data_IF_809474484073
#
_entry.id   IF_809474484073
#
_cell.length_a   1.000
_cell.length_b   1.000
_cell.length_c   1.000
_cell.angle_alpha   90.00
_cell.angle_beta   90.00
_cell.angle_gamma   90.00
#
_symmetry.space_group_name_H-M   'P 1'
#
loop_
_entity.id
_entity.type
_entity.pdbx_description
1 polymer ?
#
# COMPACT_ATOMS: atom_id res chain seq x y z
N UNK A 1 -26.11 66.68 5.61
CA UNK A 1 -25.60 65.85 5.23
C UNK A 1 -25.46 64.37 6.00
N UNK A 2 -26.15 63.40 5.48
CA UNK A 2 -26.50 62.06 6.03
C UNK A 2 -25.31 61.01 5.49
N UNK A 3 -24.15 60.82 5.63
CA UNK A 3 -23.22 59.67 5.13
C UNK A 3 -23.85 58.12 5.61
N UNK A 4 -23.83 57.75 4.59
CA UNK A 4 -24.68 56.32 4.48
C UNK A 4 -23.10 55.00 4.28
N UNK A 5 -22.72 54.76 5.59
CA UNK A 5 -21.57 53.48 5.58
C UNK A 5 -22.10 52.12 4.92
N UNK A 6 -21.71 52.29 3.64
CA UNK A 6 -22.27 51.02 3.25
C UNK A 6 -21.31 49.38 3.64
N UNK A 7 -21.65 48.17 4.90
CA UNK A 7 -20.58 47.40 4.97
C UNK A 7 -20.93 46.26 3.77
N UNK A 8 -20.22 46.51 3.10
CA UNK A 8 -20.11 44.59 2.21
C UNK A 8 -19.92 43.37 2.61
N UNK A 9 -20.56 43.12 3.10
CA UNK A 9 -20.11 41.54 3.56
C UNK A 9 -19.54 40.45 2.29
N UNK A 10 -18.09 40.38 2.43
CA UNK A 10 -18.06 39.73 1.72
C UNK A 10 -18.39 37.81 2.59
N UNK A 11 -18.98 37.28 1.25
CA UNK A 11 -19.34 35.98 1.66
C UNK A 11 -17.82 34.79 0.69
N UNK A 12 -16.50 35.05 1.82
CA UNK A 12 -16.32 33.79 1.48
C UNK A 12 -16.80 32.58 1.39
N UNK A 13 -16.67 31.92 -0.27
CA UNK A 13 -16.65 30.49 -0.50
C UNK A 13 -15.89 29.55 0.14
N UNK A 14 -16.10 28.86 0.97
CA UNK A 14 -14.98 27.85 1.98
C UNK A 14 -15.31 26.89 0.71
N UNK A 15 -14.20 26.70 -0.28
CA UNK A 15 -13.37 25.71 -0.96
C UNK A 15 -13.57 24.68 0.19
N UNK A 16 -14.40 23.34 -0.24
CA UNK A 16 -14.23 22.18 0.43
C UNK A 16 -13.20 21.58 0.00
N UNK A 17 -12.12 21.54 0.94
CA UNK A 17 -10.67 20.77 0.45
C UNK A 17 -11.04 19.42 0.23
N UNK A 18 -11.23 18.66 -0.63
CA UNK A 18 -11.69 17.32 -0.85
C UNK A 18 -10.53 16.31 0.02
N UNK A 19 -11.11 15.16 0.75
CA UNK A 19 -10.96 14.49 2.12
C UNK A 19 -9.81 13.53 0.89
N UNK A 20 -8.07 13.82 1.36
CA UNK A 20 -7.32 12.92 0.35
C UNK A 20 -7.68 11.43 1.06
N UNK A 21 -7.59 10.65 -0.23
CA UNK A 21 -7.71 8.97 -0.24
C UNK A 21 -6.68 8.24 0.42
N UNK A 22 -6.53 7.27 0.47
CA UNK A 22 -5.76 6.06 0.61
C UNK A 22 -5.13 6.46 -0.33
N UNK A 23 -4.83 5.97 -1.49
CA UNK A 23 -4.81 6.12 -2.93
C UNK A 23 -3.82 6.90 -3.08
N UNK A 24 -4.50 8.48 -2.81
CA UNK A 24 -3.23 9.58 -2.92
C UNK A 24 -2.30 9.65 -2.11
N UNK A 25 -2.52 9.08 -0.86
CA UNK A 25 -1.59 9.06 0.04
C UNK A 25 -0.21 8.44 -0.38
N UNK A 26 -0.61 6.74 -0.72
CA UNK A 26 0.50 5.83 -1.29
C UNK A 26 0.89 6.22 -2.49
N UNK A 27 0.00 7.13 -3.24
CA UNK A 27 0.75 7.34 -4.42
C UNK A 27 1.03 6.22 -5.63
N UNK A 28 1.90 6.37 -6.93
CA UNK A 28 1.84 5.37 -7.66
C UNK A 28 3.78 4.95 -7.75
N UNK A 29 4.03 5.10 -7.07
CA UNK A 29 5.71 5.42 -6.88
C UNK A 29 5.60 4.27 -5.50
N UNK A 30 7.21 4.24 -5.57
CA UNK A 30 7.74 3.54 -3.99
C UNK A 30 8.13 4.44 -2.58
N UNK A 31 7.73 6.14 -3.09
CA UNK A 31 7.58 6.89 -2.03
C UNK A 31 6.30 7.61 -2.01
N UNK A 32 5.67 7.88 -0.96
CA UNK A 32 4.21 9.08 -1.07
C UNK A 32 4.60 9.96 -1.37
N UNK A 33 3.74 10.83 -2.43
CA UNK A 33 3.76 12.19 -2.58
C UNK A 33 3.55 12.88 -1.40
N UNK A 34 3.10 12.38 -0.25
CA UNK A 34 2.60 13.29 1.21
C UNK A 34 3.33 13.07 2.43
N UNK A 35 4.64 12.76 1.97
CA UNK A 35 5.71 12.43 2.38
C UNK A 35 5.94 13.37 3.36
N UNK A 36 5.80 13.22 5.03
CA UNK A 36 5.96 14.53 6.01
C UNK A 36 4.95 15.41 5.76
N UNK A 37 3.80 15.42 5.52
CA UNK A 37 2.93 16.20 5.49
C UNK A 37 1.52 15.73 6.13
N UNK A 38 1.44 16.67 6.82
CA UNK A 38 -0.42 16.48 7.54
C UNK A 38 -1.50 16.17 6.20
N UNK A 39 -2.33 15.59 6.54
CA UNK A 39 -3.40 15.15 5.78
C UNK A 39 -4.71 14.67 6.99
N UNK A 40 -6.20 15.32 6.34
CA UNK A 40 -7.22 15.01 7.02
C UNK A 40 -8.02 14.49 6.66
N UNK A 41 -8.82 14.20 7.26
CA UNK A 41 -10.39 13.17 6.71
C UNK A 41 -10.09 12.24 6.38
N UNK A 42 -9.20 11.09 6.72
CA UNK A 42 -8.58 10.32 5.63
C UNK A 42 -9.55 8.69 6.05
N UNK A 43 -10.12 8.49 5.34
CA UNK A 43 -11.36 7.64 5.89
C UNK A 43 -11.08 6.22 5.09
N UNK A 44 -11.20 5.08 6.14
CA UNK A 44 -11.19 3.62 5.90
C UNK A 44 -11.75 2.74 6.83
N UNK A 45 -11.79 1.41 6.52
CA UNK A 45 -12.21 0.42 6.99
C UNK A 45 -11.21 -0.59 7.48
N UNK A 46 -11.41 -0.46 8.96
CA UNK A 46 -10.01 -1.27 9.73
C UNK A 46 -10.25 -2.53 9.44
N UNK A 47 -9.13 -3.59 8.40
CA UNK A 47 -9.02 -4.86 8.40
C UNK A 47 -8.50 -5.70 9.31
N UNK A 48 -7.57 -5.04 10.22
CA UNK A 48 -7.13 -5.88 10.58
C UNK A 48 -6.35 -4.67 12.12
N UNK A 49 -6.01 -4.99 13.38
CA UNK A 49 -5.43 -4.72 14.83
C UNK A 49 -4.01 -5.22 15.25
N UNK A 50 -3.19 -4.28 15.31
CA UNK A 50 -1.69 -5.19 15.94
C UNK A 50 -1.70 -3.86 16.81
N UNK A 51 -0.24 -4.52 17.46
CA UNK A 51 -0.13 -3.85 19.08
C UNK A 51 0.71 -2.51 18.52
N UNK A 52 1.27 -2.01 17.31
CA UNK A 52 2.34 -1.35 16.85
C UNK A 52 1.08 0.36 16.39
N UNK A 53 -0.25 -0.87 15.42
CA UNK A 53 -0.98 0.34 14.68
C UNK A 53 -2.69 -0.96 14.30
N UNK A 54 -3.09 -0.06 13.51
CA UNK A 54 -4.08 -0.82 12.75
C UNK A 54 -3.77 -0.70 10.96
N UNK A 55 -4.18 -1.58 10.44
CA UNK A 55 -4.50 -1.51 8.72
C UNK A 55 -5.89 -1.05 7.70
N UNK A 56 -6.08 -0.24 7.52
CA UNK A 56 -7.11 0.30 6.55
C UNK A 56 -7.39 -0.33 5.44
N UNK A 57 -8.48 -0.55 4.62
CA UNK A 57 -8.70 -0.29 3.60
C UNK A 57 -9.69 0.42 3.14
N UNK A 58 -9.24 1.23 1.70
CA UNK A 58 -10.02 2.25 1.50
C UNK A 58 -11.40 2.09 1.44
N UNK A 59 -12.65 2.70 1.62
CA UNK A 59 -13.72 2.70 1.35
C UNK A 59 -14.53 2.88 -0.31
N UNK A 60 -13.60 3.65 -1.25
CA UNK A 60 -13.82 4.38 -2.15
C UNK A 60 -12.50 3.93 -2.80
N UNK A 61 -11.81 2.77 -3.71
CA UNK A 61 -10.76 2.55 -4.59
C UNK A 61 -10.92 3.54 -5.58
N UNK A 62 -9.63 3.64 -5.97
CA UNK A 62 -9.97 4.49 -7.69
C UNK A 62 -9.39 3.38 -8.56
N UNK A 63 -9.48 2.42 -8.24
CA UNK A 63 -9.23 1.33 -9.92
C UNK A 63 -8.15 1.18 -10.20
N UNK A 64 -7.58 2.36 -9.49
CA UNK A 64 -6.01 2.19 -10.35
C UNK A 64 -4.80 0.93 -10.03
N UNK A 65 -4.18 0.32 -10.48
CA UNK A 65 -3.54 -0.53 -10.17
C UNK A 65 -2.50 -0.77 -9.71
N UNK A 66 -1.84 0.74 -9.83
CA UNK A 66 -0.74 1.09 -9.51
C UNK A 66 -0.48 2.26 -7.99
N UNK A 67 -1.95 1.91 -7.44
CA UNK A 67 -1.88 2.57 -6.34
C UNK A 67 -2.12 1.68 -5.16
N UNK A 68 -1.96 1.74 -4.21
CA UNK A 68 -2.50 1.10 -2.99
C UNK A 68 -3.39 1.18 -2.28
N UNK A 69 -4.59 0.53 -2.10
CA UNK A 69 -6.08 0.95 -1.38
C UNK A 69 -5.69 0.62 0.10
N UNK A 70 -4.24 -0.34 0.89
CA UNK A 70 -4.08 -0.37 1.99
C UNK A 70 -3.14 0.82 2.80
N UNK A 71 -3.13 1.26 3.89
CA UNK A 71 -3.17 1.60 4.24
C UNK A 71 -2.97 1.38 5.90
N UNK A 72 -1.05 1.27 6.69
CA UNK A 72 -0.62 1.35 8.28
C UNK A 72 -1.13 3.15 8.85
N UNK A 73 -1.85 2.70 10.19
CA UNK A 73 -2.01 3.95 10.64
C UNK A 73 -0.87 3.27 12.19
N UNK A 74 0.21 3.93 12.06
CA UNK A 74 1.17 3.61 13.74
C UNK A 74 0.73 4.25 14.44
N UNK A 75 0.28 3.55 15.37
CA UNK A 75 0.05 4.24 16.82
C UNK A 75 -0.23 3.00 18.07
N UNK A 76 0.39 2.54 18.60
CA UNK A 76 0.28 1.85 20.27
C UNK A 76 -0.84 2.04 20.97
N UNK A 77 -1.48 3.06 20.75
CA UNK A 77 -3.18 3.39 21.79
C UNK A 77 -4.05 3.05 20.48
N UNK A 78 -4.50 3.75 19.50
CA UNK A 78 -5.37 3.64 18.54
C UNK A 78 -6.33 2.06 18.54
N UNK A 79 -5.62 0.97 18.53
CA UNK A 79 -6.48 -0.30 18.26
C UNK A 79 -7.04 -0.53 19.75
N UNK A 80 -7.43 0.31 20.99
CA UNK A 80 -8.23 0.25 22.07
C UNK A 80 -9.61 1.05 21.47
N UNK A 81 -9.34 2.29 20.05
CA UNK A 81 -10.21 2.80 20.19
C UNK A 81 -11.53 2.46 19.13
N UNK A 82 -10.57 1.22 18.58
CA UNK A 82 -11.74 0.84 17.28
C UNK A 82 -11.80 -1.04 17.21
N UNK A 83 -12.27 -1.70 16.21
CA UNK A 83 -12.28 -2.77 15.91
C UNK A 83 -12.31 -3.07 14.65
N UNK A 84 -11.94 -4.00 14.12
CA UNK A 84 -11.96 -4.61 13.20
C UNK A 84 -13.24 -4.69 12.32
N UNK A 85 -13.88 -4.16 11.37
CA UNK A 85 -14.94 -3.78 10.42
C UNK A 85 -15.71 -2.55 11.13
N UNK A 86 -14.83 -1.83 11.27
CA UNK A 86 -15.20 -0.38 11.57
C UNK A 86 -14.71 0.65 10.63
N UNK A 87 -15.49 1.01 9.68
CA UNK A 87 -15.41 2.60 9.11
C UNK A 87 -14.76 3.70 10.30
N UNK A 88 -13.31 4.04 9.78
CA UNK A 88 -13.39 4.77 10.67
C UNK A 88 -12.47 6.64 9.35
N UNK A 89 -12.61 7.69 10.37
CA UNK A 89 -12.15 9.12 9.43
C UNK A 89 -10.63 8.92 10.70
N UNK A 90 -9.74 9.80 10.03
CA UNK A 90 -8.62 10.79 10.94
C UNK A 90 -8.24 11.50 10.51
N UNK A 91 -6.93 12.43 11.12
CA UNK A 91 -6.22 13.10 10.74
C UNK A 91 -4.75 12.22 11.06
N UNK A 92 -3.49 12.89 10.27
CA UNK A 92 -2.50 12.70 10.49
C UNK A 92 -0.81 13.19 9.77
N UNK A 93 0.13 12.46 10.16
CA UNK A 93 0.76 12.98 9.35
C UNK A 93 1.80 11.78 8.56
N UNK A 94 1.83 11.74 7.27
CA UNK A 94 2.40 10.63 6.34
C UNK A 94 3.95 10.61 6.90
N UNK A 95 4.29 9.34 6.87
CA UNK A 95 5.22 9.05 7.20
C UNK A 95 6.22 7.84 6.46
N UNK A 96 7.33 7.80 5.68
CA UNK A 96 7.91 6.73 5.38
C UNK A 96 8.91 5.89 6.12
N UNK A 97 8.69 4.55 6.56
CA UNK A 97 9.19 4.22 7.49
C UNK A 97 9.54 2.86 7.10
N UNK A 98 11.33 2.38 7.79
CA UNK A 98 11.50 0.90 7.65
C UNK A 98 12.76 0.98 8.86
N UNK A 99 12.32 -0.22 9.25
CA UNK A 99 13.51 -0.68 10.71
C UNK A 99 15.00 -1.38 10.03
N UNK A 100 15.45 -1.52 9.08
CA UNK A 100 16.21 -1.93 8.11
C UNK A 100 16.21 -1.08 6.76
N UNK A 101 17.85 -1.00 6.42
CA UNK A 101 18.32 -0.39 5.15
C UNK A 101 17.90 -1.03 3.92
N UNK A 102 18.03 -2.66 4.17
CA UNK A 102 17.82 -3.39 2.95
C UNK A 102 16.24 -3.32 3.11
N UNK A 103 15.16 -3.59 3.54
CA UNK A 103 14.22 -2.91 3.50
C UNK A 103 13.39 -1.89 2.58
N UNK A 104 12.27 -1.98 1.63
CA UNK A 104 11.10 -1.12 1.24
C UNK A 104 10.74 -0.28 2.14
N UNK A 105 10.56 0.99 1.77
CA UNK A 105 9.48 2.03 2.66
C UNK A 105 8.57 1.66 3.21
N UNK A 106 7.57 1.53 4.22
CA UNK A 106 6.45 1.32 4.27
C UNK A 106 5.51 2.97 4.78
N UNK A 107 4.76 3.40 3.19
CA UNK A 107 4.06 4.20 3.74
C UNK A 107 2.88 4.03 5.06
N UNK A 108 3.14 5.22 6.07
CA UNK A 108 2.18 5.26 6.94
C UNK A 108 1.62 6.41 7.31
N UNK A 109 0.91 6.26 8.20
CA UNK A 109 -0.01 7.56 8.63
C UNK A 109 0.57 7.64 10.46
N UNK A 110 0.97 8.54 10.74
CA UNK A 110 1.38 8.70 12.00
C UNK A 110 0.84 9.30 12.80
N UNK A 111 0.63 9.66 14.03
CA UNK A 111 0.38 10.65 15.12
C UNK A 111 -1.33 11.27 15.21
N UNK A 112 -2.31 9.78 14.80
CA UNK A 112 -3.56 9.74 14.21
C UNK A 112 -4.16 10.85 15.59
N UNK A 113 -5.25 11.71 15.21
CA UNK A 113 -6.00 12.35 15.15
C UNK A 113 -7.22 12.89 15.06
N UNK A 114 -8.37 13.33 15.52
CA UNK A 114 -9.53 13.40 15.14
C UNK A 114 -10.65 12.27 14.80
N UNK A 115 -9.73 10.93 15.61
CA UNK A 115 -10.43 9.59 15.47
C UNK A 115 -11.91 9.38 15.30
N UNK A 116 -12.21 9.19 14.18
CA UNK A 116 -14.36 9.32 14.40
C UNK A 116 -14.33 7.81 14.04
N UNK A 117 -15.09 7.21 14.57
CA UNK A 117 -15.91 5.66 14.08
C UNK A 117 -17.03 6.12 13.89
N UNK A 118 -17.05 5.83 11.98
CA UNK A 118 -18.42 6.34 10.68
C UNK A 118 -19.42 4.73 11.23
N UNK A 119 -18.80 3.91 11.33
CA UNK A 119 -19.69 2.92 11.22
C UNK A 119 -19.67 1.54 11.65
N UNK A 120 -19.76 0.49 12.46
CA UNK A 120 -19.13 -0.63 12.87
C UNK A 120 -19.85 -1.64 12.67
N UNK A 121 -18.98 -3.35 12.43
CA UNK A 121 -19.31 -4.33 12.12
C UNK A 121 -19.63 -4.81 10.65
N UNK A 122 -19.00 -3.38 9.92
CA UNK A 122 -19.20 -3.52 8.14
C UNK A 122 -18.72 -5.23 7.82
N UNK A 123 -19.19 -6.00 6.58
CA UNK A 123 -18.53 -6.63 6.24
C UNK A 123 -17.00 -6.82 5.36
N UNK A 124 -16.30 -7.65 5.54
CA UNK A 124 -14.85 -7.16 4.17
C UNK A 124 -14.29 -8.97 4.01
N UNK A 125 -13.72 -9.07 3.47
CA UNK A 125 -13.06 -10.39 3.12
C UNK A 125 -11.40 -10.24 2.27
N UNK A 126 -10.54 -10.76 2.25
CA UNK A 126 -9.46 -10.48 1.97
C UNK A 126 -9.47 -10.84 0.55
N UNK A 127 -8.67 -10.19 -0.24
CA UNK A 127 -8.30 -10.23 -1.59
C UNK A 127 -7.76 -11.36 -2.06
N UNK A 128 -8.06 -12.48 -2.84
CA UNK A 128 -7.77 -13.06 -3.22
C UNK A 128 -6.53 -12.82 -4.40
N UNK A 129 -5.06 -13.00 -3.98
CA UNK A 129 -3.61 -12.74 -4.90
C UNK A 129 -4.24 -13.70 -6.48
N UNK A 130 -4.15 -12.87 -7.52
CA UNK A 130 -4.47 -13.41 -8.72
C UNK A 130 -5.65 -13.63 -9.34
N UNK A 131 -7.36 -13.71 -8.37
CA UNK A 131 -8.11 -13.92 -8.37
C UNK A 131 -9.07 -12.86 -8.80
N UNK A 132 -8.56 -11.52 -7.01
CA UNK A 132 -8.93 -10.79 -7.37
C UNK A 132 -8.43 -9.53 -7.40
N UNK A 133 -7.19 -9.83 -7.18
CA UNK A 133 -5.84 -8.88 -7.88
C UNK A 133 -5.10 -9.07 -9.51
N UNK A 134 -4.60 -8.31 -9.62
CA UNK A 134 -3.67 -8.69 -10.68
C UNK A 134 -2.99 -10.19 -10.80
N UNK A 135 -2.64 -10.43 -11.84
CA UNK A 135 -2.04 -11.70 -11.63
C UNK A 135 -0.19 -11.05 -11.81
N UNK A 136 0.20 -11.74 -10.60
CA UNK A 136 1.68 -11.79 -10.08
C UNK A 136 2.62 -12.13 -11.38
N UNK A 137 3.09 -10.69 -11.67
CA UNK A 137 4.09 -11.01 -12.67
C UNK A 137 5.78 -11.97 -12.38
N UNK A 138 5.43 -12.68 -13.59
CA UNK A 138 6.33 -13.62 -13.38
C UNK A 138 7.88 -13.96 -14.45
N UNK A 139 8.39 -12.73 -14.60
CA UNK A 139 9.24 -12.72 -15.53
C UNK A 139 10.13 -11.70 -15.09
N UNK A 140 10.28 -10.60 -15.06
CA UNK A 140 10.77 -9.20 -14.09
C UNK A 140 10.69 -8.91 -13.16
N UNK A 141 12.10 -8.99 -12.40
CA UNK A 141 11.70 -8.07 -10.76
C UNK A 141 11.43 -6.85 -10.37
N UNK A 142 12.10 -5.27 -11.68
CA UNK A 142 11.64 -4.46 -11.52
C UNK A 142 12.15 -3.65 -12.60
N UNK A 143 11.87 -2.39 -13.10
CA UNK A 143 11.72 -1.69 -14.04
C UNK A 143 13.71 -1.13 -14.10
N UNK A 144 14.26 -1.32 -13.30
CA UNK A 144 15.67 -1.03 -12.97
C UNK A 144 16.98 -2.18 -13.35
N UNK A 145 15.92 -3.37 -13.37
CA UNK A 145 17.00 -4.51 -13.59
C UNK A 145 17.18 -4.78 -15.09
N UNK A 146 17.72 -3.57 -16.25
CA UNK A 146 17.91 -3.92 -17.38
C UNK A 146 18.96 -5.14 -17.69
N UNK A 147 18.54 -5.70 -18.64
CA UNK A 147 19.45 -6.92 -18.87
C UNK A 147 19.26 -8.01 -17.80
N UNK A 148 18.90 -7.92 -17.33
CA UNK A 148 18.73 -8.92 -15.52
C UNK A 148 19.48 -8.95 -14.79
N UNK A 149 20.05 -9.76 -14.69
CA UNK A 149 21.11 -10.16 -13.27
C UNK A 149 22.48 -10.26 -14.22
N UNK A 150 22.73 -10.13 -15.15
CA UNK A 150 23.55 -10.65 -16.47
C UNK A 150 24.16 -8.38 -17.05
N UNK A 151 23.46 -7.61 -16.77
CA UNK A 151 22.33 -6.58 -17.37
C UNK A 151 24.17 -5.46 -16.67
N UNK A 152 24.62 -4.77 -17.85
CA UNK A 152 25.69 -4.09 -17.58
C UNK A 152 25.36 -2.54 -18.61
N UNK A 153 25.47 -1.54 -18.12
CA UNK A 153 26.07 -0.48 -16.90
C UNK A 153 24.30 -1.28 -15.60
N UNK A 154 24.56 -1.65 -14.82
CA UNK A 154 23.37 -2.38 -13.43
C UNK A 154 24.07 -1.29 -12.05
N UNK A 155 23.44 0.45 -12.61
CA UNK A 155 24.60 1.31 -11.62
C UNK A 155 22.70 1.60 -10.53
N UNK A 156 21.96 1.26 -10.24
CA UNK A 156 20.49 2.03 -9.17
C UNK A 156 20.96 0.45 -8.23
N UNK A 157 21.33 1.02 -7.61
CA UNK A 157 21.47 -0.32 -6.20
C UNK A 157 20.02 0.53 -4.78
N UNK A 158 19.21 1.72 -5.49
CA UNK A 158 18.04 1.93 -4.78
C UNK A 158 16.92 2.39 -5.56
N UNK A 159 16.14 1.50 -5.55
CA UNK A 159 14.06 1.30 -5.92
C UNK A 159 14.03 3.04 -5.36
N UNK A 160 14.00 3.29 -3.93
CA UNK A 160 13.19 4.33 -3.25
C UNK A 160 14.06 5.68 -3.80
N UNK A 161 15.46 5.54 -4.19
CA UNK A 161 16.49 6.68 -4.88
C UNK A 161 15.86 7.39 -6.05
N UNK A 162 15.36 6.21 -6.92
CA UNK A 162 14.85 6.51 -8.11
C UNK A 162 13.81 6.44 -8.61
N UNK A 163 12.55 6.36 -7.34
CA UNK A 163 11.57 6.59 -7.24
C UNK A 163 10.50 6.12 -8.67
N UNK A 164 10.66 5.06 -9.30
CA UNK A 164 10.03 4.89 -10.59
C UNK A 164 8.51 5.41 -10.47
N UNK A 165 7.90 5.17 -11.35
CA UNK A 165 6.23 5.04 -11.56
C UNK A 165 6.16 3.72 -11.45
N UNK A 166 5.17 2.71 -10.51
CA UNK A 166 5.44 1.70 -10.83
C UNK A 166 4.30 1.13 -11.62
N UNK A 167 4.92 0.04 -12.52
CA UNK A 167 4.36 -0.89 -13.64
C UNK A 167 3.57 -2.37 -12.94
N UNK A 168 2.58 -2.58 -11.92
CA UNK A 168 2.33 -4.00 -11.95
C UNK A 168 2.13 -4.82 -12.33
N UNK A 169 2.32 -4.81 -13.80
CA UNK A 169 1.72 -5.80 -14.48
C UNK A 169 2.46 -6.16 -14.86
N UNK A 170 4.12 -5.38 -15.42
CA UNK A 170 5.44 -5.97 -15.64
C UNK A 170 6.17 -6.58 -14.54
N UNK A 171 6.18 -5.77 -13.56
CA UNK A 171 7.81 -5.90 -12.38
C UNK A 171 6.91 -6.85 -11.34
N UNK A 172 7.58 -7.59 -10.70
CA UNK A 172 6.90 -8.16 -9.41
C UNK A 172 7.06 -7.40 -8.31
N UNK A 173 8.60 -6.66 -8.26
CA UNK A 173 8.48 -5.84 -7.03
C UNK A 173 7.15 -4.58 -7.08
N UNK A 174 6.61 -3.79 -7.89
CA UNK A 174 5.89 -3.35 -8.12
C UNK A 174 4.45 -3.43 -8.04
N UNK A 175 4.11 -5.18 -8.41
CA UNK A 175 2.98 -5.74 -8.12
C UNK A 175 2.55 -5.83 -6.39
N UNK A 176 3.88 -6.24 -6.01
CA UNK A 176 3.54 -6.41 -4.49
C UNK A 176 3.60 -5.07 -3.46
N UNK A 177 4.25 -3.63 -4.11
CA UNK A 177 3.87 -2.74 -3.73
C UNK A 177 3.18 -1.96 -4.09
N UNK A 178 1.88 -1.99 -5.08
CA UNK A 178 0.67 -1.75 -5.56
C UNK A 178 -0.36 -2.49 -4.11
N UNK A 179 0.19 -3.43 -3.41
CA UNK A 179 -0.80 -4.72 -2.64
C UNK A 179 -0.38 -3.59 -1.14
N UNK A 180 0.68 -2.85 -0.46
CA UNK A 180 1.23 -2.54 0.43
C UNK A 180 0.12 -1.88 1.57
N UNK A 181 -0.02 -2.72 2.53
CA UNK A 181 -0.83 -2.90 3.79
C UNK A 181 -2.19 -3.37 3.61
N UNK A 182 -2.38 -3.76 2.23
CA UNK A 182 -4.10 -4.37 1.86
C UNK A 182 -3.85 -5.85 2.63
N UNK A 183 -5.06 -6.04 2.82
CA UNK A 183 -5.45 -7.56 3.63
C UNK A 183 -5.57 -8.53 2.29
N UNK A 184 -4.83 -9.22 2.07
CA UNK A 184 -4.41 -10.44 0.35
C UNK A 184 -4.98 -11.45 1.03
N UNK A 185 -4.64 -12.63 0.60
CA UNK A 185 -4.60 -14.16 0.81
C UNK A 185 -4.39 -14.78 -0.26
N UNK A 186 -3.21 -15.55 -0.10
CA UNK A 186 -2.80 -16.71 -1.25
C UNK A 186 -3.89 -17.98 -1.22
N UNK A 187 -4.56 -18.60 -2.26
CA UNK A 187 -5.14 -19.71 -2.15
C UNK A 187 -4.34 -20.94 -2.89
N UNK A 188 -4.80 -22.49 -2.34
CA UNK A 188 -3.97 -23.26 -2.73
C UNK A 188 -2.33 -23.22 -3.04
N UNK A 189 -1.78 -22.78 -1.20
CA UNK A 189 -0.21 -22.43 -1.56
C UNK A 189 0.54 -23.81 -1.43
N UNK A 190 1.64 -23.97 -2.75
CA UNK A 190 2.47 -24.81 -2.82
C UNK A 190 4.03 -24.08 -2.02
N UNK A 191 4.55 -24.89 -1.18
CA UNK A 191 5.85 -24.24 -0.54
C UNK A 191 6.77 -24.67 -1.81
N UNK A 192 7.40 -24.10 -1.45
CA UNK A 192 8.95 -23.95 -2.56
C UNK A 192 10.05 -23.73 -2.08
N UNK A 193 10.24 -23.94 -0.50
CA UNK A 193 11.28 -23.79 0.12
C UNK A 193 10.91 -24.89 1.36
N UNK A 194 12.41 -25.14 2.06
CA UNK A 194 11.92 -25.80 3.44
C UNK A 194 12.17 -24.68 4.69
N UNK A 195 11.18 -24.52 5.51
CA UNK A 195 11.23 -23.70 6.60
C UNK A 195 12.82 -23.37 6.75
N UNK A 196 12.74 -21.61 7.32
CA UNK A 196 14.35 -21.52 7.43
C UNK A 196 14.39 -21.82 9.10
N UNK A 197 15.51 -21.77 9.57
CA UNK A 197 15.50 -21.86 11.16
C UNK A 197 14.78 -21.03 11.79
N UNK A 198 13.87 -19.63 11.72
CA UNK A 198 13.16 -19.13 12.45
C UNK A 198 11.47 -19.43 12.18
N UNK A 199 11.22 -20.77 11.16
CA UNK A 199 10.19 -21.20 10.51
C UNK A 199 9.59 -20.44 9.21
N UNK A 200 10.37 -19.29 8.81
CA UNK A 200 9.43 -18.91 7.65
C UNK A 200 9.44 -19.56 6.48
N UNK A 201 8.69 -19.69 5.39
CA UNK A 201 8.75 -20.83 4.22
C UNK A 201 8.82 -19.59 3.15
N UNK A 202 8.92 -19.84 2.02
CA UNK A 202 8.67 -19.25 0.74
C UNK A 202 7.74 -20.04 0.28
N UNK A 203 6.91 -19.54 -0.50
CA UNK A 203 5.43 -20.01 -1.20
C UNK A 203 4.98 -19.39 -2.12
N UNK A 204 4.58 -20.38 -2.92
CA UNK A 204 3.79 -19.44 -4.36
C UNK A 204 1.96 -20.15 -3.88
N UNK A 205 1.36 -19.08 -4.74
CA UNK A 205 -0.01 -19.39 -5.00
C UNK A 205 -0.67 -20.58 -6.23
N UNK A 206 -1.62 -20.85 -6.10
CA UNK A 206 -2.32 -21.94 -7.34
C UNK A 206 -2.59 -20.47 -9.21
N UNK A 207 -1.81 -18.73 -9.15
CA UNK A 207 -1.70 -18.12 -9.89
C UNK A 207 -0.84 -18.44 -11.02
N UNK A 208 -0.99 -17.67 -12.30
CA UNK A 208 0.15 -18.06 -13.11
C UNK A 208 2.04 -18.19 -13.21
N UNK A 209 2.37 -19.47 -12.92
CA UNK A 209 3.28 -19.11 -12.40
C UNK A 209 4.28 -20.33 -13.92
N UNK A 210 5.96 -19.29 -13.88
CA UNK A 210 6.78 -20.12 -14.72
C UNK A 210 7.55 -20.75 -14.23
N UNK A 211 8.40 -21.70 -14.98
CA UNK A 211 9.29 -22.66 -14.02
C UNK A 211 9.25 -23.66 -12.89
N UNK A 212 7.96 -24.29 -13.22
CA UNK A 212 7.28 -25.04 -11.96
C UNK A 212 7.94 -26.59 -12.22
N UNK A 213 8.35 -26.90 -11.27
CA UNK A 213 9.11 -27.92 -11.93
C UNK A 213 8.58 -29.78 -10.91
N UNK A 214 9.08 -30.95 -11.63
CA UNK A 214 8.28 -31.72 -11.43
C UNK A 214 8.33 -32.45 -9.56
N UNK A 215 8.59 -31.42 -8.71
CA UNK A 215 8.36 -31.41 -7.61
C UNK A 215 7.89 -30.55 -6.96
N UNK A 216 7.12 -29.68 -7.71
CA UNK A 216 6.25 -28.57 -7.08
C UNK A 216 6.34 -26.98 -6.33
N UNK A 217 8.03 -27.30 -6.56
CA UNK A 217 8.91 -25.74 -6.36
C UNK A 217 8.88 -24.98 -8.03
N UNK A 218 9.77 -24.28 -7.50
CA UNK A 218 9.95 -22.53 -8.64
C UNK A 218 11.55 -22.81 -8.81
N UNK A 219 11.87 -23.14 -10.08
CA UNK A 219 13.49 -23.21 -10.68
C UNK A 219 13.31 -21.94 -11.26
N UNK A 220 14.45 -20.87 -11.06
CA UNK A 220 14.65 -20.01 -11.61
C UNK A 220 15.29 -19.95 -13.15
N UNK A 221 14.31 -19.06 -14.01
CA UNK A 221 14.72 -19.07 -15.57
C UNK A 221 15.56 -17.96 -15.74
N UNK A 222 16.37 -17.95 -16.51
CA UNK A 222 17.25 -16.62 -17.15
C UNK A 222 15.72 -15.68 -17.46
N UNK A 223 16.05 -14.65 -17.17
CA UNK A 223 15.27 -13.82 -17.20
C UNK A 223 15.63 -13.02 -18.48
N UNK A 224 14.38 -12.97 -19.84
CA UNK A 224 15.02 -13.03 -21.08
C UNK A 224 13.54 -12.39 -21.80
N UNK A 225 14.22 -11.28 -23.01
CA UNK A 225 13.06 -10.73 -23.34
C UNK A 225 11.91 -10.66 -24.21
#
# INVERSE_FOLDING_TARGET
MKSFTRLAAALGAATSAAAISIAEINGNRFLSPFQDKDVSDVTGLVTAISKDGIYLRSTRPDDDPATSEGLFVFSNTIGKQVRAGDVVTMNGVVKEYRNNNDYLYLTELTKPSNVVVVSSGNAYKPLVIGADTLQPPNKEYSGLDKGGIFGFPNAVTSISKSNPVLDPTAYGLDFWESLVGELVTVKNVFLVSRPNKYGDVWVRGNYTVTGVNGHGGVTMLEGGE
#
